data_IF_415978818794
#
_entry.id   IF_415978818794
#
_cell.length_a   1.000
_cell.length_b   1.000
_cell.length_c   1.000
_cell.angle_alpha   90.00
_cell.angle_beta   90.00
_cell.angle_gamma   90.00
#
_symmetry.space_group_name_H-M   'P 1'
#
loop_
_entity.id
_entity.type
_entity.pdbx_description
1 polymer ?
#
# COMPACT_ATOMS: atom_id res chain seq x y z
N UNK A 1 2.32 -8.72 -14.76
CA UNK A 1 1.01 -9.39 -13.67
C UNK A 1 0.30 -8.01 -13.18
N UNK A 2 -0.73 -7.34 -13.47
CA UNK A 2 -0.96 -5.99 -13.12
C UNK A 2 -0.87 -5.78 -11.36
N UNK A 3 -0.17 -4.42 -10.59
CA UNK A 3 0.49 -4.04 -9.30
C UNK A 3 -0.86 -3.92 -8.75
N UNK A 4 -2.09 -4.02 -9.25
CA UNK A 4 -3.49 -3.81 -9.07
C UNK A 4 -3.86 -4.91 -7.68
N UNK A 5 -3.17 -5.85 -8.33
CA UNK A 5 -3.48 -7.25 -7.16
C UNK A 5 -3.32 -7.39 -6.23
N UNK A 6 -1.83 -6.40 -6.03
CA UNK A 6 -1.30 -6.42 -4.62
C UNK A 6 -1.42 -5.31 -4.11
N UNK A 7 -1.36 -4.26 -3.95
CA UNK A 7 -1.57 -3.31 -3.71
C UNK A 7 -3.31 -2.54 -3.62
N UNK A 8 -3.86 -3.31 -3.05
CA UNK A 8 -5.44 -2.62 -3.15
C UNK A 8 -6.13 -3.45 -1.95
N UNK A 9 -7.17 -3.34 -1.97
CA UNK A 9 -8.25 -3.98 -0.74
C UNK A 9 -7.89 -5.03 -0.36
N UNK A 10 -8.50 -5.70 -2.18
CA UNK A 10 -8.18 -7.00 -2.59
C UNK A 10 -7.04 -7.78 -2.16
N UNK A 11 -5.94 -6.84 -3.00
CA UNK A 11 -4.92 -7.43 -2.38
C UNK A 11 -3.99 -8.50 -1.12
N UNK A 12 -5.17 -7.36 -0.02
CA UNK A 12 -4.39 -7.56 1.73
C UNK A 12 -5.26 -8.80 1.59
N UNK A 13 -6.73 -9.20 1.41
CA UNK A 13 -7.88 -9.99 1.52
C UNK A 13 -7.10 -11.42 0.67
N UNK A 14 -6.36 -10.78 -0.43
CA UNK A 14 -5.49 -12.23 -1.04
C UNK A 14 -4.29 -12.76 -0.45
N UNK A 15 -3.94 -11.81 0.16
CA UNK A 15 -2.02 -12.37 0.82
C UNK A 15 -3.11 -13.13 2.09
N UNK A 16 -3.78 -12.44 2.84
CA UNK A 16 -4.35 -13.02 4.06
C UNK A 16 -4.71 -14.50 3.83
N UNK A 17 -5.70 -14.42 2.33
CA UNK A 17 -6.37 -15.67 2.46
C UNK A 17 -4.86 -17.02 2.48
N UNK A 18 -3.96 -16.43 1.43
CA UNK A 18 -2.81 -17.28 1.78
C UNK A 18 -2.11 -17.74 2.43
N UNK A 19 -1.72 -16.83 3.21
CA UNK A 19 -1.14 -17.20 4.53
C UNK A 19 -1.70 -18.32 5.49
N UNK A 20 -3.10 -18.04 5.45
CA UNK A 20 -4.17 -18.70 6.14
C UNK A 20 -3.88 -20.40 5.28
N UNK A 21 -4.39 -20.39 4.18
CA UNK A 21 -3.81 -21.55 3.23
C UNK A 21 -2.88 -22.05 3.55
N UNK A 22 -1.94 -21.77 3.45
CA UNK A 22 -0.11 -22.31 3.66
C UNK A 22 0.06 -22.76 5.13
N UNK A 23 -0.84 -22.46 5.87
CA UNK A 23 -1.05 -22.54 7.17
C UNK A 23 -0.03 -22.07 8.16
N UNK A 24 0.35 -20.75 7.46
CA UNK A 24 1.48 -20.13 8.50
C UNK A 24 0.75 -20.35 10.19
N UNK A 25 2.17 -20.45 10.92
CA UNK A 25 1.91 -20.76 12.37
C UNK A 25 1.01 -19.66 12.56
N UNK A 26 -0.18 -19.58 13.75
CA UNK A 26 -0.28 -18.75 14.47
C UNK A 26 -1.73 -18.21 14.50
N UNK A 27 -2.29 -18.54 15.45
CA UNK A 27 -4.09 -18.31 15.98
C UNK A 27 -4.95 -18.89 14.45
N UNK A 28 -6.39 -19.22 15.30
CA UNK A 28 -7.66 -19.35 14.45
C UNK A 28 -7.68 -18.20 13.96
N UNK A 29 -7.96 -18.39 12.16
CA UNK A 29 -7.48 -17.07 11.20
C UNK A 29 -9.13 -16.26 11.57
N UNK A 30 -9.91 -16.75 12.56
CA UNK A 30 -11.26 -16.30 12.70
C UNK A 30 -12.46 -16.13 11.52
N UNK A 31 -13.22 -15.03 11.68
CA UNK A 31 -14.39 -14.55 10.80
C UNK A 31 -14.09 -13.23 10.38
N UNK A 32 -12.63 -12.93 9.95
CA UNK A 32 -12.70 -12.32 9.06
C UNK A 32 -12.69 -12.11 7.55
N UNK A 33 -12.44 -12.60 7.11
CA UNK A 33 -12.84 -13.08 5.75
C UNK A 33 -14.69 -12.60 5.35
N UNK A 34 -15.45 -13.15 6.44
CA UNK A 34 -16.64 -12.80 6.17
C UNK A 34 -17.46 -11.60 6.68
N UNK A 35 -16.40 -10.77 6.99
CA UNK A 35 -16.86 -9.31 7.44
C UNK A 35 -17.46 -8.56 6.12
N UNK A 36 -18.13 -7.48 6.38
CA UNK A 36 -18.02 -6.24 5.12
C UNK A 36 -17.30 -6.18 4.29
N UNK A 37 -16.32 -5.27 5.18
CA UNK A 37 -14.88 -4.95 4.53
C UNK A 37 -13.75 -5.67 5.44
N UNK A 38 -13.72 -7.14 4.52
CA UNK A 38 -12.53 -7.82 5.05
C UNK A 38 -11.33 -7.29 4.67
N UNK A 39 -10.86 -6.19 4.01
CA UNK A 39 -9.26 -5.70 4.21
C UNK A 39 -9.42 -4.92 5.46
N UNK A 40 -10.25 -3.88 5.99
CA UNK A 40 -10.65 -3.14 6.76
C UNK A 40 -10.38 -3.79 7.68
N UNK A 41 -10.73 -5.08 8.17
CA UNK A 41 -11.01 -6.26 9.18
C UNK A 41 -9.71 -6.61 9.56
N UNK A 42 -8.71 -6.97 8.20
CA UNK A 42 -7.80 -7.59 8.80
C UNK A 42 -6.82 -6.60 8.98
N UNK A 43 -6.74 -5.64 8.07
CA UNK A 43 -5.92 -4.19 9.07
C UNK A 43 -6.22 -3.34 10.34
N UNK A 44 -7.89 -3.67 10.85
CA UNK A 44 -7.63 -3.34 12.65
C UNK A 44 -7.04 -4.72 13.15
N UNK A 45 -7.75 -5.90 12.87
CA UNK A 45 -7.16 -7.29 13.67
C UNK A 45 -5.32 -7.74 13.56
N UNK A 46 -4.54 -6.70 12.81
CA UNK A 46 -3.18 -6.67 12.76
C UNK A 46 -2.69 -5.92 13.48
N UNK A 47 -3.32 -4.11 13.71
CA UNK A 47 -3.31 -3.98 15.07
C UNK A 47 -3.47 -3.79 16.07
N UNK A 48 -4.52 -4.96 16.43
CA UNK A 48 -4.57 -5.46 17.45
C UNK A 48 -3.78 -6.85 18.45
N UNK A 49 -2.70 -7.01 17.50
CA UNK A 49 -1.98 -7.84 17.69
C UNK A 49 -2.30 -9.14 17.27
N UNK A 50 -3.32 -9.90 16.17
CA UNK A 50 -3.68 -10.88 15.62
C UNK A 50 -2.50 -11.11 14.57
N UNK A 51 -1.80 -12.67 14.65
CA UNK A 51 -0.65 -12.87 14.27
C UNK A 51 -0.66 -13.21 12.86
N UNK A 52 -1.58 -13.63 12.30
CA UNK A 52 -1.97 -13.47 11.01
C UNK A 52 -2.10 -12.43 10.21
N UNK A 53 -3.61 -11.61 10.80
CA UNK A 53 -3.26 -10.36 10.23
C UNK A 53 -2.10 -9.57 9.85
N UNK A 54 -0.91 -9.23 11.11
CA UNK A 54 -0.20 -8.64 10.96
C UNK A 54 0.94 -9.37 9.88
N UNK A 55 1.17 -10.48 9.70
CA UNK A 55 1.68 -11.13 8.67
C UNK A 55 1.61 -10.71 7.48
N UNK A 56 0.05 -11.07 7.08
CA UNK A 56 -0.37 -10.00 6.13
C UNK A 56 -0.31 -8.72 5.76
N UNK A 57 -0.30 -7.91 6.64
CA UNK A 57 -0.28 -6.90 6.32
C UNK A 57 1.15 -6.02 5.93
N UNK A 58 1.85 -7.13 7.10
CA UNK A 58 3.26 -7.05 6.62
C UNK A 58 4.22 -7.53 5.12
N UNK A 59 3.30 -8.41 4.68
CA UNK A 59 4.03 -8.84 3.44
C UNK A 59 3.19 -7.95 2.37
N UNK A 60 1.92 -6.90 2.59
CA UNK A 60 1.16 -6.24 1.77
C UNK A 60 2.39 -5.03 1.68
N UNK A 61 2.30 -4.07 2.81
CA UNK A 61 3.24 -3.26 2.99
C UNK A 61 5.13 -3.09 2.00
N UNK A 62 5.41 -4.71 2.14
CA UNK A 62 6.46 -5.02 1.74
C UNK A 62 6.66 -4.85 0.16
N UNK A 63 5.64 -5.60 -0.64
CA UNK A 63 4.99 -5.36 -1.67
C UNK A 63 4.90 -4.56 -2.44
N UNK A 64 4.53 -3.54 -1.49
CA UNK A 64 4.09 -1.98 -1.58
C UNK A 64 5.13 -1.26 -1.91
N UNK A 65 6.02 -1.41 -1.22
CA UNK A 65 7.27 -0.90 -0.83
C UNK A 65 8.28 -1.13 -2.58
N UNK A 66 8.10 -2.43 -2.54
CA UNK A 66 8.94 -3.03 -3.79
C UNK A 66 8.15 -2.70 -5.28
N UNK A 67 7.08 -2.61 -5.12
CA UNK A 67 6.40 -1.80 -6.57
C UNK A 67 6.28 -0.22 -6.52
N UNK A 68 6.38 0.75 -5.80
CA UNK A 68 6.46 2.08 -5.48
C UNK A 68 8.02 2.41 -6.01
N UNK A 69 9.25 1.16 -6.15
CA UNK A 69 10.41 1.20 -6.18
C UNK A 69 10.93 1.10 -7.39
N UNK A 70 9.96 -0.10 -8.17
CA UNK A 70 10.28 -0.67 -9.06
C UNK A 70 9.55 0.87 -10.50
N UNK A 71 8.47 1.45 -10.15
CA UNK A 71 8.17 2.42 -10.32
C UNK A 71 9.00 3.22 -10.28
N UNK A 72 9.68 4.36 -9.05
CA UNK A 72 10.55 5.26 -8.70
C UNK A 72 11.95 4.89 -10.41
N UNK A 73 12.51 3.66 -9.96
CA UNK A 73 13.43 3.43 -11.13
C UNK A 73 13.13 3.63 -12.93
N UNK A 74 11.88 3.42 -12.96
CA UNK A 74 11.10 3.71 -14.52
C UNK A 74 11.09 5.10 -14.63
N UNK A 75 10.81 6.12 -14.29
CA UNK A 75 10.72 7.54 -14.06
C UNK A 75 11.61 8.64 -13.43
N UNK A 76 12.63 8.15 -12.53
CA UNK A 76 13.72 8.74 -11.71
C UNK A 76 12.69 10.12 -11.36
N UNK A 77 11.92 9.79 -10.32
CA UNK A 77 11.12 10.86 -10.20
C UNK A 77 12.22 11.52 -8.62
N UNK A 78 12.52 12.56 -9.35
CA UNK A 78 13.43 13.39 -8.12
C UNK A 78 12.77 14.54 -7.19
N UNK A 79 11.65 15.03 -8.10
CA UNK A 79 11.04 15.70 -7.05
C UNK A 79 9.67 15.20 -6.50
N UNK A 80 9.76 13.88 -6.15
CA UNK A 80 8.88 13.21 -5.28
C UNK A 80 8.01 12.15 -5.90
N UNK A 81 7.11 11.49 -5.06
CA UNK A 81 6.30 10.12 -5.37
C UNK A 81 4.84 10.97 -4.85
N UNK A 82 3.77 11.42 -5.36
CA UNK A 82 2.95 11.09 -4.58
C UNK A 82 2.17 10.19 -4.70
N UNK A 83 1.50 9.54 -3.28
CA UNK A 83 0.21 8.58 -3.45
C UNK A 83 -0.56 8.86 -2.63
N UNK A 84 -1.78 8.98 -3.89
CA UNK A 84 -3.31 8.94 -3.82
C UNK A 84 -3.70 8.07 -3.31
N UNK A 85 -5.00 8.10 -2.55
CA UNK A 85 -5.81 5.92 -2.99
C UNK A 85 -6.18 6.12 -1.07
N UNK A 86 -7.26 5.67 -0.87
CA UNK A 86 -7.93 5.53 0.68
C UNK A 86 -6.49 4.04 1.06
N UNK A 87 -6.23 3.20 0.20
CA UNK A 87 -5.85 2.03 0.82
C UNK A 87 -4.41 2.98 1.44
N UNK A 88 -3.65 3.95 0.90
CA UNK A 88 -2.36 4.28 1.03
C UNK A 88 -2.76 5.15 2.56
N UNK A 89 -3.96 5.94 2.46
CA UNK A 89 -4.01 6.52 3.91
C UNK A 89 -4.58 6.02 4.65
N UNK A 90 -5.49 4.60 4.53
CA UNK A 90 -5.99 4.62 6.01
C UNK A 90 -4.69 3.09 6.57
N UNK A 91 -3.67 3.07 5.47
CA UNK A 91 -2.47 2.47 6.17
C UNK A 91 -0.83 3.06 6.48
N UNK A 92 -1.03 4.47 7.05
CA UNK A 92 -0.32 5.19 6.68
C UNK A 92 1.20 5.19 7.87
N UNK A 93 0.44 4.68 8.80
CA UNK A 93 1.64 4.08 9.97
C UNK A 93 2.64 2.93 9.48
N UNK A 94 2.06 2.18 8.72
CA UNK A 94 2.82 0.90 7.91
C UNK A 94 4.10 1.38 6.61
N UNK A 95 3.50 2.69 6.10
CA UNK A 95 4.16 3.54 5.10
C UNK A 95 5.39 4.10 5.90
N UNK A 96 5.28 4.19 6.97
CA UNK A 96 6.53 5.42 7.80
C UNK A 96 7.25 3.79 8.11
N UNK A 97 7.14 2.76 7.80
CA UNK A 97 8.31 1.81 8.86
C UNK A 97 9.49 1.24 7.78
N UNK A 98 10.39 0.51 8.34
CA UNK A 98 11.53 0.48 8.17
C UNK A 98 11.19 -0.85 7.21
N UNK A 99 10.33 -1.31 7.23
CA UNK A 99 9.78 -2.96 6.24
C UNK A 99 9.77 -1.86 5.11
N UNK A 100 8.73 -1.55 5.11
CA UNK A 100 8.20 -0.30 3.69
C UNK A 100 9.69 0.24 3.06
N UNK A 101 10.36 1.17 3.51
CA UNK A 101 11.55 1.91 3.11
C UNK A 101 12.39 1.07 2.89
N UNK A 102 13.14 -0.28 3.38
CA UNK A 102 13.89 -1.41 2.76
C UNK A 102 13.47 -1.69 1.89
N UNK A 103 12.04 -2.12 1.50
CA UNK A 103 11.55 -2.85 0.31
C UNK A 103 11.49 -1.75 -0.98
N UNK A 104 11.21 -0.50 -0.11
CA UNK A 104 10.98 0.45 -1.34
C UNK A 104 12.63 0.29 -2.30
N UNK A 105 13.89 1.48 -1.44
CA UNK A 105 15.12 0.86 -1.85
C UNK A 105 15.87 -0.28 -2.32
N UNK A 106 15.26 -1.80 -2.25
CA UNK A 106 15.80 -2.85 -2.27
C UNK A 106 15.25 -3.52 -3.45
N UNK A 107 16.35 -3.07 -4.42
CA UNK A 107 16.65 -2.99 -6.11
C UNK A 107 17.95 -3.89 -5.98
N UNK A 108 17.70 -5.35 -7.12
CA UNK A 108 18.86 -6.16 -7.47
C UNK A 108 19.77 -5.14 -8.24
N UNK A 109 21.21 -4.98 -8.19
CA UNK A 109 22.10 -4.38 -8.85
C UNK A 109 21.96 -2.85 -9.12
N UNK A 110 21.20 -2.09 -8.62
CA UNK A 110 20.89 -0.87 -8.27
C UNK A 110 21.53 -0.31 -7.02
N UNK A 111 22.34 1.08 -7.02
CA UNK A 111 22.40 1.23 -5.59
C UNK A 111 20.99 2.21 -4.85
N UNK A 112 21.00 1.38 -3.60
CA UNK A 112 20.19 1.71 -2.68
C UNK A 112 19.88 3.47 -2.21
N UNK A 113 20.66 3.94 -2.84
CA UNK A 113 21.16 5.29 -2.29
C UNK A 113 20.67 6.59 -3.48
N UNK A 114 20.01 5.77 -4.79
CA UNK A 114 19.92 6.68 -5.54
C UNK A 114 18.13 6.58 -5.37
N UNK A 115 17.53 5.99 -4.72
CA UNK A 115 15.63 5.57 -4.30
C UNK A 115 16.07 6.27 -2.64
N UNK A 116 17.09 6.22 -1.98
CA UNK A 116 17.04 6.87 -0.56
C UNK A 116 16.59 8.52 -0.22
N UNK A 117 16.89 8.91 -1.41
CA UNK A 117 16.77 10.36 -1.62
C UNK A 117 15.71 11.07 -2.41
N UNK A 118 14.74 10.24 -2.76
CA UNK A 118 13.33 10.61 -3.01
C UNK A 118 12.48 10.73 -2.60
N UNK A 119 12.10 11.53 -2.30
CA UNK A 119 10.81 11.78 -1.17
C UNK A 119 9.16 11.28 -1.69
N UNK A 120 8.86 10.77 -0.26
CA UNK A 120 7.37 9.79 -0.77
C UNK A 120 6.30 10.91 -0.14
N UNK A 121 5.56 11.50 -0.69
CA UNK A 121 3.84 11.51 -0.20
C UNK A 121 2.92 11.27 -0.13
N UNK A 122 1.98 11.28 1.52
CA UNK A 122 0.83 10.54 1.10
C UNK A 122 -0.42 11.46 0.97
N UNK A 123 -1.23 11.55 0.10
CA UNK A 123 -2.30 12.47 0.07
C UNK A 123 -3.42 11.71 1.16
N UNK A 124 -3.53 12.30 2.10
CA UNK A 124 -4.70 11.92 3.10
C UNK A 124 -6.05 12.65 2.77
N UNK A 125 -6.14 13.20 2.11
CA UNK A 125 -7.49 14.00 1.44
C UNK A 125 -8.83 13.14 0.70
N UNK A 126 -9.47 12.61 1.53
CA UNK A 126 -10.53 11.57 0.33
C UNK A 126 -11.36 13.07 -0.61
N UNK A 127 -11.22 14.22 -0.35
CA UNK A 127 -11.89 14.73 -1.05
C UNK A 127 -10.98 15.66 -2.50
N UNK A 128 -9.62 15.53 -2.94
CA UNK A 128 -8.55 15.93 -3.48
C UNK A 128 -8.57 15.26 -5.20
N UNK A 129 -9.33 13.85 -5.11
CA UNK A 129 -9.96 13.76 -6.10
C UNK A 129 -10.96 14.08 -7.22
N UNK A 130 -12.24 14.57 -5.73
CA UNK A 130 -13.41 15.14 -6.01
C UNK A 130 -12.97 16.60 -6.83
N UNK A 131 -11.81 17.33 -5.87
CA UNK A 131 -11.49 18.55 -6.39
C UNK A 131 -10.54 18.97 -7.48
N UNK A 132 -10.24 17.64 -7.61
CA UNK A 132 -9.40 17.80 -9.02
C UNK A 132 -10.06 17.77 -9.87
N UNK A 133 -11.50 16.96 -9.87
CA UNK A 133 -12.07 16.61 -11.02
C UNK A 133 -12.98 17.82 -11.67
N UNK A 134 -13.06 18.47 -10.17
CA UNK A 134 -13.95 20.05 -10.42
C UNK A 134 -12.83 20.73 -11.34
N UNK A 135 -11.89 21.34 -10.62
CA UNK A 135 -10.76 21.90 -11.29
C UNK A 135 -10.83 21.73 -12.57
N UNK A 136 -10.43 20.36 -13.02
CA UNK A 136 -10.60 20.41 -14.50
C UNK A 136 -12.12 20.95 -15.26
N UNK A 137 -13.40 20.03 -15.01
CA UNK A 137 -14.19 20.50 -14.99
C UNK A 137 -14.41 22.32 -15.34
N UNK A 138 -14.67 22.60 -14.36
CA UNK A 138 -14.22 24.48 -14.50
C UNK A 138 -13.01 25.23 -15.33
N UNK A 139 -12.25 24.17 -15.50
CA UNK A 139 -11.38 24.91 -16.55
C UNK A 139 -12.14 24.50 -17.91
N UNK A 140 -12.28 23.45 -18.22
CA UNK A 140 -13.37 23.19 -19.62
C UNK A 140 -14.49 23.87 -19.92
N UNK A 141 -14.84 24.72 -18.88
CA UNK A 141 -16.06 26.09 -18.99
C UNK A 141 -15.46 26.89 -19.47
N UNK A 142 -14.49 27.20 -19.71
CA UNK A 142 -13.73 28.73 -20.16
C UNK A 142 -13.54 28.47 -21.44
N UNK A 143 -13.58 27.60 -22.43
CA UNK A 143 -13.07 27.51 -23.60
C UNK A 143 -14.08 27.49 -24.54
#
# INVERSE_FOLDING_TARGET
MGLERVVSGPGIVNIFRFLRDCKFPGEDPGNLLNQEDPAAAIAIAAKQGHFLAEAAMRLFIQAYGAALGDLALQVLPYGGIYIAGGIAAKNIDLMQTKEFKTAFCHKQKIDPTLLSNIPIHIVCNDLEGLNGAVRYASQGLRG
#
